data_IF_539168827965
#
_entry.id   IF_539168827965
#
_cell.length_a   1.000
_cell.length_b   1.000
_cell.length_c   1.000
_cell.angle_alpha   90.00
_cell.angle_beta   90.00
_cell.angle_gamma   90.00
#
_symmetry.space_group_name_H-M   'P 1'
#
loop_
_entity.id
_entity.type
_entity.pdbx_description
1 polymer ?
#
# COMPACT_ATOMS: atom_id res chain seq x y z
N UNK A 1 -12.46 12.95 4.73
CA UNK A 1 -10.82 12.46 5.12
C UNK A 1 -9.82 14.24 5.17
N UNK A 2 -9.26 14.50 5.71
CA UNK A 2 -8.13 15.04 6.14
C UNK A 2 -6.66 15.14 5.08
N UNK A 3 -6.21 15.95 4.56
CA UNK A 3 -5.04 16.19 3.91
C UNK A 3 -4.40 16.10 4.84
N UNK A 4 -3.47 15.52 4.65
CA UNK A 4 -1.64 15.31 5.62
C UNK A 4 -0.68 15.27 4.57
N UNK A 5 0.25 16.38 4.48
CA UNK A 5 1.11 16.80 3.63
C UNK A 5 2.44 16.42 4.18
N UNK A 6 3.47 16.33 3.81
CA UNK A 6 4.97 16.11 4.60
C UNK A 6 5.92 16.53 2.84
N UNK A 7 6.53 17.61 2.85
CA UNK A 7 7.42 17.69 2.57
C UNK A 7 8.83 17.17 3.36
N UNK A 8 9.66 16.01 2.78
CA UNK A 8 10.58 15.65 3.44
C UNK A 8 11.96 15.84 2.23
N UNK A 9 13.18 15.92 3.05
CA UNK A 9 14.23 15.68 2.41
C UNK A 9 14.35 14.94 0.76
N UNK A 10 14.66 15.32 0.04
CA UNK A 10 14.96 14.44 -1.56
C UNK A 10 15.67 12.85 -1.03
N UNK A 11 16.63 13.03 -0.65
CA UNK A 11 17.39 11.48 0.08
C UNK A 11 16.21 10.81 0.77
N UNK A 12 15.21 11.06 1.71
CA UNK A 12 14.47 10.42 2.26
C UNK A 12 13.42 9.83 1.74
N UNK A 13 13.30 10.64 1.17
CA UNK A 13 12.02 10.11 0.16
C UNK A 13 11.81 8.29 -0.39
N UNK A 14 12.64 7.78 -0.58
CA UNK A 14 12.61 6.83 -1.27
C UNK A 14 12.25 5.98 0.26
N UNK A 15 12.80 6.23 1.42
CA UNK A 15 12.39 5.56 2.84
C UNK A 15 10.65 5.97 3.05
N UNK A 16 10.64 6.55 2.48
CA UNK A 16 8.99 6.86 3.28
C UNK A 16 8.08 6.04 2.48
N UNK A 17 8.30 5.85 1.20
CA UNK A 17 7.39 4.52 0.56
C UNK A 17 7.64 2.98 0.65
N UNK A 18 8.01 2.72 1.91
CA UNK A 18 7.87 1.96 2.92
C UNK A 18 7.01 2.03 3.87
N UNK A 19 6.17 3.27 4.28
CA UNK A 19 5.10 3.10 4.29
C UNK A 19 3.69 2.35 4.04
N UNK A 20 3.51 1.96 2.48
CA UNK A 20 2.96 0.89 1.81
C UNK A 20 3.21 0.04 1.51
N UNK A 21 4.05 -1.04 2.78
CA UNK A 21 4.08 -1.72 3.30
C UNK A 21 2.95 -2.43 4.36
N UNK A 22 2.80 -1.24 5.51
CA UNK A 22 2.01 -1.40 5.93
C UNK A 22 -0.15 -1.46 5.79
N UNK A 23 -0.11 -0.87 4.04
CA UNK A 23 -1.14 -0.81 3.60
C UNK A 23 -1.55 0.60 3.10
N UNK A 24 -2.28 0.86 1.98
CA UNK A 24 -3.41 1.68 1.73
C UNK A 24 -4.83 1.37 1.60
N UNK A 25 -5.86 2.42 1.79
CA UNK A 25 -7.32 1.77 1.52
C UNK A 25 -7.56 2.47 -0.27
N UNK A 26 -7.86 1.49 -0.51
CA UNK A 26 -8.28 1.75 -2.23
C UNK A 26 -10.10 2.13 -2.24
N UNK A 27 -10.64 2.58 -2.89
CA UNK A 27 -11.79 1.82 -3.01
C UNK A 27 -12.58 1.81 -4.71
N UNK A 28 -12.89 0.60 -4.88
CA UNK A 28 -12.95 0.45 -6.22
C UNK A 28 -14.52 -0.29 -6.14
N UNK A 29 -15.25 -0.54 -7.78
CA UNK A 29 -16.51 -1.65 -7.95
C UNK A 29 -16.11 -2.96 -7.53
N UNK A 30 -17.17 -3.54 -6.41
CA UNK A 30 -17.13 -4.93 -6.42
C UNK A 30 -16.94 -5.96 -7.21
N UNK A 31 -16.03 -6.90 -7.62
CA UNK A 31 -16.15 -8.09 -8.31
C UNK A 31 -15.36 -7.27 -8.98
N UNK A 32 -14.50 -6.09 -9.53
CA UNK A 32 -13.61 -5.60 -10.27
C UNK A 32 -12.45 -6.70 -9.74
N UNK A 33 -11.60 -6.99 -11.34
CA UNK A 33 -10.51 -8.08 -11.56
C UNK A 33 -9.31 -7.34 -10.75
N UNK A 34 -8.42 -8.11 -10.21
CA UNK A 34 -7.31 -7.39 -9.35
C UNK A 34 -6.06 -6.93 -10.44
N UNK A 35 -6.33 -7.36 -11.86
CA UNK A 35 -5.42 -6.81 -12.72
C UNK A 35 -5.96 -5.58 -13.09
N UNK A 36 -7.20 -5.02 -13.40
CA UNK A 36 -8.38 -3.74 -13.72
C UNK A 36 -8.17 -2.39 -12.65
N UNK A 37 -8.21 -3.36 -11.45
CA UNK A 37 -8.02 -2.65 -10.24
C UNK A 37 -6.10 -1.94 -10.46
N UNK A 38 -5.10 -2.85 -10.16
CA UNK A 38 -3.78 -2.69 -10.57
C UNK A 38 -3.37 -1.81 -11.25
N UNK A 39 -4.07 -2.18 -12.95
CA UNK A 39 -4.05 -1.03 -14.14
C UNK A 39 -4.56 0.75 -13.74
N UNK A 40 -5.57 0.51 -12.70
CA UNK A 40 -5.51 2.34 -12.60
C UNK A 40 -4.59 2.79 -11.90
N UNK A 41 -3.69 2.15 -11.46
CA UNK A 41 -2.69 3.08 -10.94
C UNK A 41 -1.59 3.32 -11.49
N UNK A 42 -1.04 4.27 -11.65
CA UNK A 42 0.15 5.10 -12.35
C UNK A 42 1.72 4.44 -12.70
N UNK A 43 1.82 3.89 -13.78
CA UNK A 43 3.06 2.63 -13.84
C UNK A 43 2.84 1.46 -13.55
N UNK A 44 1.40 0.99 -13.07
CA UNK A 44 1.35 -0.60 -12.88
C UNK A 44 0.88 -1.13 -14.42
N UNK A 45 1.43 -1.01 -15.21
CA UNK A 45 0.86 -2.04 -17.32
C UNK A 45 1.11 -3.09 -16.72
N UNK A 46 0.64 -3.47 -18.06
CA UNK A 46 0.48 -5.26 -18.58
C UNK A 46 1.64 -5.75 -18.14
N UNK A 47 2.70 -4.50 -18.79
CA UNK A 47 4.13 -5.45 -18.99
C UNK A 47 4.39 -5.18 -17.54
N UNK A 48 4.51 -4.26 -16.29
CA UNK A 48 5.09 -4.47 -15.23
C UNK A 48 4.90 -5.32 -14.23
N UNK A 49 3.00 -5.94 -14.47
CA UNK A 49 2.35 -6.51 -14.05
C UNK A 49 3.06 -8.12 -14.32
N UNK A 50 3.36 -7.89 -15.49
CA UNK A 50 3.76 -9.66 -16.51
C UNK A 50 5.44 -9.64 -15.55
N UNK A 51 6.21 -8.57 -15.60
CA UNK A 51 7.95 -9.12 -15.55
C UNK A 51 8.01 -8.67 -14.12
N UNK A 52 7.24 -7.35 -13.11
CA UNK A 52 7.96 -7.40 -12.19
C UNK A 52 7.35 -7.66 -10.68
N UNK A 53 5.95 -7.77 -11.12
CA UNK A 53 5.09 -8.27 -9.85
C UNK A 53 5.37 -10.10 -9.89
N UNK A 54 6.12 -10.77 -8.89
CA UNK A 54 6.43 -12.05 -8.87
C UNK A 54 5.56 -12.71 -7.95
N UNK A 55 5.18 -11.50 -7.15
CA UNK A 55 4.21 -12.58 -5.47
C UNK A 55 2.95 -11.69 -5.44
N UNK A 56 1.57 -12.35 -5.17
CA UNK A 56 0.37 -12.02 -5.45
C UNK A 56 -0.30 -12.53 -4.18
N UNK A 57 -0.43 -11.32 -2.97
CA UNK A 57 -1.40 -12.49 -1.99
C UNK A 57 -2.63 -12.01 -1.49
N UNK A 58 -3.68 -12.82 -1.51
CA UNK A 58 -5.43 -12.18 -1.35
C UNK A 58 -5.42 -12.78 -0.15
N UNK A 59 -5.64 -11.87 0.93
CA UNK A 59 -6.01 -12.44 2.43
C UNK A 59 -5.20 -13.48 2.60
N UNK A 60 -3.66 -13.10 2.52
CA UNK A 60 -2.95 -14.20 2.78
C UNK A 60 -2.34 -15.10 1.81
N UNK A 61 -3.75 -15.47 1.11
CA UNK A 61 -3.45 -16.79 0.07
C UNK A 61 -2.59 -16.33 -1.01
N UNK A 62 -1.53 -16.88 -1.22
CA UNK A 62 -0.97 -16.70 -2.84
C UNK A 62 -1.48 -17.06 -3.94
N UNK A 63 -1.55 -16.42 -5.01
CA UNK A 63 -2.61 -16.01 -6.04
C UNK A 63 -1.49 -15.97 -7.37
N UNK A 64 -2.28 -16.65 -8.47
CA UNK A 64 -1.33 -16.89 -9.80
C UNK A 64 -2.50 -15.86 -10.56
N UNK A 65 -3.72 -15.21 -10.73
CA UNK A 65 -4.42 -15.15 -11.40
C UNK A 65 -4.82 -13.44 -11.42
N UNK A 66 -4.39 -12.98 -12.31
CA UNK A 66 -4.64 -11.21 -12.06
C UNK A 66 -6.17 -11.38 -12.73
N UNK A 67 -7.31 -12.01 -13.03
CA UNK A 67 -8.29 -12.16 -13.43
C UNK A 67 -9.49 -12.43 -12.11
N UNK A 68 -8.66 -13.18 -11.02
CA UNK A 68 -9.12 -12.74 -9.73
C UNK A 68 -10.00 -11.75 -9.16
N UNK A 69 -11.50 -11.80 -9.35
CA UNK A 69 -12.06 -10.64 -9.16
C UNK A 69 -12.26 -10.48 -7.40
N UNK A 70 -11.98 -9.59 -7.15
CA UNK A 70 -12.09 -8.91 -5.67
C UNK A 70 -13.56 -8.87 -4.95
N UNK A 71 -13.43 -9.64 -3.46
CA UNK A 71 -15.28 -9.42 -3.18
C UNK A 71 -15.05 -9.40 -1.88
N UNK A 72 -15.84 -9.51 -1.06
CA UNK A 72 -16.19 -9.35 0.47
C UNK A 72 -15.69 -8.18 0.94
N UNK A 73 -15.55 -8.37 2.21
CA UNK A 73 -15.62 -7.81 3.69
C UNK A 73 -13.69 -7.09 3.59
N UNK A 74 -13.49 -5.78 2.84
CA UNK A 74 -11.95 -5.60 3.03
C UNK A 74 -11.03 -5.87 2.86
N UNK A 75 -10.90 -6.88 1.84
CA UNK A 75 -9.72 -7.27 1.13
C UNK A 75 -8.42 -7.07 0.93
N UNK A 76 -7.52 -7.71 1.31
CA UNK A 76 -5.87 -7.38 1.84
C UNK A 76 -5.58 -7.92 0.70
N UNK A 77 -4.99 -7.42 -0.71
CA UNK A 77 -3.86 -7.49 -1.83
C UNK A 77 -2.48 -7.28 -1.33
N UNK A 78 -1.88 -8.10 -1.44
CA UNK A 78 0.16 -7.57 -1.34
C UNK A 78 0.36 -8.02 -2.24
N UNK A 79 1.12 -7.09 -3.03
CA UNK A 79 2.58 -7.16 -3.96
C UNK A 79 3.63 -6.81 -3.81
N UNK A 80 4.25 -8.17 -4.07
CA UNK A 80 5.73 -8.33 -4.01
C UNK A 80 6.59 -8.51 -5.52
N UNK A 81 7.72 -8.25 -5.78
CA UNK A 81 8.73 -8.64 -6.47
C UNK A 81 9.27 -9.72 -6.11
N UNK A 82 10.46 -9.93 -6.78
CA UNK A 82 10.88 -11.15 -6.04
C UNK A 82 11.56 -11.49 -5.15
N UNK A 83 11.02 -12.46 -4.54
CA UNK A 83 11.30 -12.75 -2.98
C UNK A 83 12.34 -13.33 -2.85
N UNK A 84 13.65 -13.85 -1.78
CA UNK A 84 14.68 -14.07 -1.58
C UNK A 84 14.38 -15.75 -1.12
N UNK A 85 14.72 -16.79 -1.46
CA UNK A 85 15.37 -17.70 -0.98
C UNK A 85 13.86 -18.66 -0.57
N UNK A 86 13.54 -19.31 0.06
CA UNK A 86 12.43 -20.30 0.22
C UNK A 86 11.20 -19.77 -0.33
N UNK A 87 10.97 -18.67 0.45
CA UNK A 87 9.93 -17.96 0.15
C UNK A 87 9.58 -17.82 -1.35
N UNK A 88 10.47 -17.50 -1.63
CA UNK A 88 10.47 -16.77 -3.57
C UNK A 88 10.30 -18.07 -4.33
N UNK A 89 10.98 -19.12 -3.69
CA UNK A 89 10.54 -20.70 -4.38
C UNK A 89 9.38 -21.27 -4.32
N UNK A 90 8.47 -21.01 -3.42
CA UNK A 90 7.13 -21.28 -3.09
C UNK A 90 6.38 -20.37 -3.36
N UNK A 91 6.24 -19.04 -3.28
CA UNK A 91 5.59 -18.22 -3.31
C UNK A 91 5.33 -17.06 -5.06
N UNK A 92 6.00 -17.62 -5.50
CA UNK A 92 6.50 -16.51 -6.90
C UNK A 92 5.12 -17.06 -7.80
N UNK A 93 4.72 -16.45 -8.89
CA UNK A 93 3.68 -16.83 -9.43
C UNK A 93 3.85 -17.87 -10.64
N UNK A 94 3.35 -18.65 -10.80
CA UNK A 94 3.27 -19.96 -11.38
C UNK A 94 4.53 -20.76 -10.95
N UNK A 95 5.04 -20.80 -9.31
CA UNK A 95 5.82 -22.08 -8.81
C UNK A 95 5.88 -23.48 -9.32
N UNK A 96 6.90 -24.36 -9.63
CA UNK A 96 6.74 -25.18 -9.64
C UNK A 96 6.56 -26.06 -8.08
N UNK A 97 6.54 -25.29 -6.93
CA UNK A 97 6.47 -25.36 -5.71
C UNK A 97 5.48 -24.84 -4.65
N UNK A 98 3.99 -24.46 -6.09
CA UNK A 98 3.16 -24.04 -5.23
C UNK A 98 2.32 -24.72 -4.92
N UNK A 99 2.31 -25.90 -4.67
CA UNK A 99 1.92 -26.93 -3.68
C UNK A 99 2.03 -27.14 -2.52
N UNK A 100 3.00 -26.53 -1.87
CA UNK A 100 3.94 -26.44 -0.48
C UNK A 100 2.96 -24.74 -0.03
N UNK A 101 2.27 -23.87 -0.72
CA UNK A 101 1.54 -23.15 -0.54
C UNK A 101 0.15 -23.51 0.50
N UNK A 102 0.27 -23.05 2.04
CA UNK A 102 -0.58 -23.41 2.62
C UNK A 102 -2.00 -22.29 2.58
N UNK A 103 -2.81 -22.72 1.68
CA UNK A 103 -4.32 -22.04 1.50
C UNK A 103 -4.89 -21.61 3.37
N UNK A 104 -4.88 -20.03 3.81
CA UNK A 104 -5.52 -19.68 4.13
C UNK A 104 -6.99 -19.68 4.18
N UNK A 105 -7.86 -20.03 5.17
CA UNK A 105 -9.04 -20.35 5.12
C UNK A 105 -9.84 -18.87 4.75
N UNK A 106 -10.01 -19.37 3.41
CA UNK A 106 -10.65 -17.77 3.49
C UNK A 106 -12.27 -17.33 4.55
N UNK A 107 -12.47 -16.80 5.22
CA UNK A 107 -13.74 -16.82 5.79
C UNK A 107 -14.61 -16.12 4.95
N UNK A 108 -15.17 -16.66 4.01
CA UNK A 108 -16.53 -16.30 3.37
C UNK A 108 -17.65 -15.30 4.16
N UNK A 109 -16.49 -14.40 3.88
CA UNK A 109 -18.12 -13.12 4.55
C UNK A 109 -19.19 -13.31 3.37
N UNK A 110 -20.60 -13.62 3.91
CA UNK A 110 -21.84 -13.02 3.01
C UNK A 110 -21.28 -11.61 2.08
N UNK A 111 -21.89 -11.58 0.61
CA UNK A 111 -21.39 -10.93 -0.62
C UNK A 111 -22.33 -9.37 0.29
N UNK A 112 -21.87 -8.56 0.65
CA UNK A 112 -22.59 -7.40 1.02
C UNK A 112 -22.64 -7.08 -0.69
N UNK A 113 -24.28 -6.33 -0.64
CA UNK A 113 -25.13 -6.09 -1.71
C UNK A 113 -24.26 -4.52 -2.45
N UNK A 114 -23.23 -4.11 -1.63
CA UNK A 114 -22.65 -3.08 -2.49
C UNK A 114 -22.02 -3.07 -3.58
N UNK A 115 -22.51 -2.42 -4.18
CA UNK A 115 -21.55 -1.50 -5.55
C UNK A 115 -20.19 -1.61 -5.39
N UNK A 116 -20.12 -0.76 -3.73
CA UNK A 116 -18.53 -0.46 -3.83
C UNK A 116 -17.70 -1.23 -2.90
N UNK A 117 -16.20 -1.37 -3.02
CA UNK A 117 -15.42 -2.37 -2.08
C UNK A 117 -14.72 -1.61 -1.93
N UNK A 118 -13.87 -1.34 -0.55
CA UNK A 118 -12.68 -1.17 -0.02
C UNK A 118 -11.20 -2.02 0.05
N UNK A 119 -10.38 -1.84 -0.74
CA UNK A 119 -9.29 -3.13 -1.10
C UNK A 119 -8.14 -2.38 0.10
N UNK A 120 -7.61 -3.20 1.01
CA UNK A 120 -6.36 -2.77 1.37
C UNK A 120 -4.84 -3.43 0.45
N UNK A 121 -4.14 -1.89 0.06
CA UNK A 121 -3.11 -2.63 -0.91
C UNK A 121 -1.80 -2.84 -0.01
N UNK A 122 -1.35 -3.61 -0.29
CA UNK A 122 0.53 -3.57 0.46
C UNK A 122 1.26 -3.63 -0.88
N UNK A 123 2.51 -2.98 -0.87
CA UNK A 123 3.72 -2.57 -1.70
C UNK A 123 4.97 -3.46 -1.18
N UNK A 124 5.47 -4.20 -1.52
CA UNK A 124 6.90 -4.48 -1.02
C UNK A 124 7.69 -4.44 -2.03
N UNK A 125 8.74 -4.61 -1.18
CA UNK A 125 10.39 -4.85 -2.19
C UNK A 125 10.67 -3.64 -2.90
N UNK A 126 10.85 -3.75 -3.94
CA UNK A 126 10.87 -2.92 -5.75
C UNK A 126 9.74 -2.38 -5.99
N UNK A 127 8.49 -3.01 -5.83
CA UNK A 127 7.71 -2.49 -6.07
C UNK A 127 6.86 -1.10 -5.30
N UNK A 128 7.07 -1.12 -4.15
CA UNK A 128 7.38 0.65 -3.08
C UNK A 128 8.19 1.10 -3.71
N UNK A 129 9.50 0.90 -3.93
CA UNK A 129 10.51 1.97 -4.68
C UNK A 129 10.07 2.34 -5.82
N UNK A 130 9.43 1.17 -6.88
CA UNK A 130 9.70 1.68 -8.39
C UNK A 130 8.33 2.75 -8.29
N UNK A 131 6.82 2.32 -7.71
CA UNK A 131 5.85 3.04 -7.73
C UNK A 131 5.47 3.94 -6.20
N UNK A 132 6.03 3.84 -5.59
CA UNK A 132 5.57 4.59 -4.36
C UNK A 132 5.68 5.71 -4.24
N UNK A 133 6.43 6.28 -4.71
CA UNK A 133 7.10 7.94 -5.06
C UNK A 133 5.89 8.67 -5.90
N UNK A 134 5.24 8.05 -6.24
CA UNK A 134 4.73 8.76 -7.65
C UNK A 134 3.21 8.75 -6.67
N UNK A 135 2.83 7.36 -6.42
CA UNK A 135 1.83 6.97 -4.94
C UNK A 135 1.40 8.01 -4.09
N UNK A 136 2.41 8.40 -3.44
CA UNK A 136 2.54 9.60 -2.62
C UNK A 136 2.46 10.77 -2.58
N UNK A 137 2.82 10.87 -4.11
CA UNK A 137 3.07 12.10 -4.47
C UNK A 137 1.53 12.49 -4.96
N UNK A 138 0.91 11.63 -5.37
CA UNK A 138 -0.78 11.71 -5.76
C UNK A 138 -1.71 11.96 -4.65
N UNK A 139 -1.28 11.03 -3.27
CA UNK A 139 -1.95 10.96 -1.91
C UNK A 139 -2.38 9.55 -1.94
N UNK A 140 -2.44 9.19 -0.96
CA UNK A 140 -2.94 7.28 -0.67
C UNK A 140 -3.81 7.78 0.76
N UNK A 141 -4.98 7.17 0.63
CA UNK A 141 -5.47 6.99 2.11
C UNK A 141 -5.22 6.16 2.76
N UNK A 142 -4.45 6.19 3.80
CA UNK A 142 -3.97 5.31 4.37
C UNK A 142 -4.42 5.56 6.40
N UNK A 143 -4.84 4.33 6.78
CA UNK A 143 -5.47 4.27 8.34
C UNK A 143 -3.88 4.96 9.48
N UNK A 144 -4.41 6.28 10.49
CA UNK A 144 -3.27 6.73 10.89
C UNK A 144 -2.49 6.33 12.12
N UNK A 145 -3.03 5.17 12.66
CA UNK A 145 -2.37 4.19 13.13
C UNK A 145 -1.28 3.36 12.40
N UNK A 146 -1.19 2.87 11.24
CA UNK A 146 -0.43 2.48 10.39
C UNK A 146 0.82 3.65 10.27
N UNK A 147 0.72 4.85 10.19
CA UNK A 147 1.62 5.86 10.00
C UNK A 147 2.07 6.21 10.82
N UNK A 148 1.00 6.57 12.21
CA UNK A 148 2.12 6.29 13.62
C UNK A 148 2.80 5.54 13.88
N UNK A 149 2.52 4.36 13.96
CA UNK A 149 3.41 2.85 13.79
C UNK A 149 4.45 3.15 13.32
N UNK A 150 4.38 3.78 12.18
CA UNK A 150 5.26 3.51 10.80
C UNK A 150 6.85 4.80 11.47
N UNK A 151 6.33 6.07 11.73
CA UNK A 151 7.15 6.93 12.25
C UNK A 151 7.23 6.72 13.64
N UNK A 152 6.46 6.25 14.51
CA UNK A 152 7.76 5.86 16.10
C UNK A 152 8.36 5.08 16.06
N UNK A 153 8.77 3.88 15.29
CA UNK A 153 10.33 3.08 14.69
C UNK A 153 11.47 3.50 14.20
N UNK A 154 10.97 4.52 13.47
CA UNK A 154 11.73 5.66 12.64
C UNK A 154 11.86 7.07 12.83
N UNK A 155 12.81 7.22 13.37
CA UNK A 155 12.81 8.82 14.56
C UNK A 155 13.66 9.58 13.28
N UNK A 156 14.67 9.02 12.89
CA UNK A 156 15.31 9.59 11.89
C UNK A 156 14.37 10.75 10.58
N UNK A 157 13.36 9.07 10.43
CA UNK A 157 12.73 10.13 8.73
C UNK A 157 12.01 10.87 9.54
N UNK A 158 11.06 11.11 10.57
CA UNK A 158 10.61 11.96 11.63
C UNK A 158 11.16 13.41 11.16
N UNK A 159 12.83 13.36 11.63
CA UNK A 159 13.54 15.09 11.57
C UNK A 159 13.57 15.30 10.16
N UNK A 160 13.74 14.23 9.12
CA UNK A 160 13.85 14.41 7.56
C UNK A 160 12.49 15.58 7.09
N UNK A 161 11.11 15.33 7.82
CA UNK A 161 9.95 16.08 7.70
C UNK A 161 10.38 17.34 7.84
N UNK A 162 10.80 18.20 6.30
CA UNK A 162 10.99 19.86 6.78
C UNK A 162 9.82 20.50 6.93
N UNK A 163 8.64 20.01 6.39
CA UNK A 163 7.23 20.92 6.74
C UNK A 163 6.22 19.85 7.08
N UNK A 164 5.29 20.11 7.72
CA UNK A 164 3.99 19.29 7.64
C UNK A 164 2.44 20.01 7.47
N UNK A 165 2.02 19.90 6.56
CA UNK A 165 0.62 20.39 6.43
C UNK A 165 -0.58 19.62 6.96
N UNK A 166 -1.54 19.87 7.40
CA UNK A 166 -3.07 19.82 7.65
C UNK A 166 -3.99 20.36 6.77
N UNK A 167 -4.47 20.21 5.83
CA UNK A 167 -5.11 21.17 5.08
C UNK A 167 -4.80 22.13 4.47
N UNK A 168 -3.64 21.90 4.01
CA UNK A 168 -2.64 23.02 3.68
C UNK A 168 -2.38 23.91 4.56
N UNK A 169 -2.58 23.82 6.36
CA UNK A 169 -1.91 25.04 6.91
C UNK A 169 -1.25 23.84 7.55
N UNK A 170 0.00 24.87 7.68
CA UNK A 170 1.54 23.94 8.38
C UNK A 170 0.82 24.30 9.76
N UNK A 171 1.79 22.86 10.72
CA UNK A 171 1.33 22.71 11.76
C UNK A 171 2.78 22.14 12.58
N UNK A 172 3.08 22.18 13.47
CA UNK A 172 3.94 21.80 14.69
C UNK A 172 4.46 20.18 14.06
N UNK A 173 5.64 19.66 14.27
CA UNK A 173 6.20 18.17 14.67
C UNK A 173 5.01 17.46 15.93
N UNK A 174 5.07 18.27 16.85
CA UNK A 174 5.12 18.23 17.92
C UNK A 174 3.33 17.70 17.96
N UNK A 175 2.48 18.49 17.49
CA UNK A 175 1.01 18.32 17.06
C UNK A 175 0.46 17.13 15.80
N UNK A 176 1.64 16.24 15.52
CA UNK A 176 1.33 15.00 14.52
C UNK A 176 0.63 13.94 15.41
N UNK A 177 1.36 13.50 16.82
CA UNK A 177 0.68 12.57 17.56
C UNK A 177 -0.90 12.53 17.76
N UNK A 178 -1.19 13.91 18.17
CA UNK A 178 -2.49 14.44 18.35
C UNK A 178 -3.90 14.53 17.56
N UNK A 179 -2.87 14.77 16.06
CA UNK A 179 -3.82 14.67 14.79
C UNK A 179 -4.15 12.91 14.31
N UNK A 180 -2.62 12.41 14.62
CA UNK A 180 -3.12 11.04 14.04
C UNK A 180 -4.03 9.86 14.94
N UNK A 181 -3.90 10.21 16.07
CA UNK A 181 -4.81 9.78 17.20
C UNK A 181 -6.89 10.44 17.04
N UNK A 182 -6.90 11.83 16.14
CA UNK A 182 -7.89 12.04 16.12
C UNK A 182 -8.89 11.41 15.14
N UNK A 183 -7.95 11.67 13.85
CA UNK A 183 -8.60 10.55 12.71
C UNK A 183 -8.11 9.11 12.72
N UNK A 184 -9.28 8.43 11.83
CA UNK A 184 -8.77 6.82 12.00
C UNK A 184 -8.29 6.62 10.31
N UNK A 185 -8.48 7.77 9.48
CA UNK A 185 -7.37 7.66 7.85
C UNK A 185 -7.12 9.13 7.85
N UNK A 186 -6.08 9.43 6.81
CA UNK A 186 -5.72 10.42 6.33
C UNK A 186 -5.43 10.55 4.88
N UNK A 187 -5.70 10.91 4.26
CA UNK A 187 -4.89 11.08 2.64
C UNK A 187 -4.06 11.77 2.80
N UNK A 188 -2.57 11.00 2.45
CA UNK A 188 -1.15 10.99 3.22
C UNK A 188 -0.89 11.88 1.86
N UNK A 189 -0.14 12.34 1.55
CA UNK A 189 0.68 13.55 0.38
C UNK A 189 2.26 13.38 0.92
N UNK A 190 3.10 12.67 0.17
CA UNK A 190 4.85 12.76 0.88
C UNK A 190 5.41 13.56 -0.55
N UNK A 191 5.63 14.99 -0.84
CA UNK A 191 6.44 15.34 -1.71
C UNK A 191 7.98 15.70 -1.02
N UNK A 192 8.99 16.29 -2.32
CA UNK A 192 10.69 16.54 -2.17
C UNK A 192 10.63 18.04 -1.23
N UNK A 193 11.20 18.57 -0.68
CA UNK A 193 11.02 19.62 -0.65
C UNK A 193 12.10 20.48 -1.61
N UNK A 194 11.59 21.75 -1.60
CA UNK A 194 12.04 22.25 -2.90
C UNK A 194 14.15 22.83 -2.20
N UNK A 195 15.03 22.31 -2.85
CA UNK A 195 16.45 22.95 -2.12
C UNK A 195 16.50 24.55 -2.67
#
# INVERSE_FOLDING_TARGET
MSRLEFEVKPESLPLFTTVLQSGIEVMTENGVTLGRLLSSFPGFTAEYLAETVQTIFLNGTAIDDLTTPLRGAHPVLALSAAMPGLAGAIFRKNSFHAALRTETKSSSHAPAKEDDLTVTLKLFNSIARDRGEELLYRGVSIQTGHLEGFLAIRPNLLEDIALIRLNDTAIDKADLPRILTTEKKVNLIIKKADD
#
